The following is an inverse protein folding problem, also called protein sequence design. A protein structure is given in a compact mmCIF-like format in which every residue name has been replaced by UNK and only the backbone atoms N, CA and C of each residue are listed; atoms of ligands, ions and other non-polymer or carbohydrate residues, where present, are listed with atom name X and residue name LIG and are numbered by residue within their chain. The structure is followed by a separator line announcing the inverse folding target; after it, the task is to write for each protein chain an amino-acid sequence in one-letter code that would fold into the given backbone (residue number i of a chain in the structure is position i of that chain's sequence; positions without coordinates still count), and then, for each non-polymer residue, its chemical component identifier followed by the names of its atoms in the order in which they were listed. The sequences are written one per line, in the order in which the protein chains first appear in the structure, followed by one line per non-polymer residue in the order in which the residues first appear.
data_IF_198582653712
#
_entry.id   IF_198582653712
#
_cell.length_a   1.000
_cell.length_b   1.000
_cell.length_c   1.000
_cell.angle_alpha   90.00
_cell.angle_beta   90.00
_cell.angle_gamma   90.00
#
_symmetry.space_group_name_H-M   'P 1'
#
loop_
_entity.id
_entity.type
_entity.pdbx_description
1 polymer ?
#
# COMPACT_ATOMS: atom_id res chain seq x y z
N UNK A 1 1.98 14.75 11.88
CA UNK A 1 3.22 13.75 11.81
C UNK A 1 2.70 12.50 10.87
N UNK A 2 1.62 11.80 11.13
CA UNK A 2 1.32 10.21 10.90
C UNK A 2 0.04 10.89 9.93
N UNK A 3 0.50 11.81 9.13
CA UNK A 3 -0.90 12.45 8.29
C UNK A 3 -1.71 11.13 7.34
N UNK A 4 -2.64 11.28 7.29
CA UNK A 4 -2.89 10.60 6.06
C UNK A 4 -3.26 8.81 6.81
N UNK A 5 -2.97 8.58 8.25
CA UNK A 5 -3.06 7.15 9.03
C UNK A 5 -4.47 6.85 9.01
N UNK A 6 -5.33 7.33 8.39
CA UNK A 6 -6.69 6.68 8.48
C UNK A 6 -6.92 5.88 6.80
N UNK A 7 -5.74 6.08 6.33
CA UNK A 7 -5.92 5.00 5.27
C UNK A 7 -5.35 3.88 5.81
N UNK A 8 -5.07 3.79 6.80
CA UNK A 8 -5.24 1.89 7.41
C UNK A 8 -6.29 1.44 7.40
N UNK A 9 -7.05 2.37 8.20
CA UNK A 9 -8.37 1.83 8.35
C UNK A 9 -9.26 1.84 7.03
N UNK A 10 -9.22 2.29 5.99
CA UNK A 10 -9.42 2.00 4.71
C UNK A 10 -8.78 0.76 4.04
N UNK A 11 -7.56 0.71 4.15
CA UNK A 11 -6.67 -0.40 3.62
C UNK A 11 -7.18 -1.75 4.23
N UNK A 12 -7.81 -1.86 5.47
CA UNK A 12 -8.09 -3.06 6.58
C UNK A 12 -9.42 -3.68 6.24
N UNK A 13 -10.17 -2.38 5.99
CA UNK A 13 -11.94 -2.27 5.37
C UNK A 13 -11.99 -3.09 4.03
N UNK A 14 -11.01 -2.98 2.85
CA UNK A 14 -11.37 -3.46 1.93
C UNK A 14 -10.37 -4.99 1.44
N UNK A 15 -9.34 -4.55 2.67
CA UNK A 15 -9.00 -6.19 3.02
C UNK A 15 -9.78 -7.24 3.47
N UNK A 16 -10.68 -6.44 4.36
CA UNK A 16 -11.66 -7.41 5.09
C UNK A 16 -12.74 -8.13 4.27
N UNK A 17 -13.10 -6.97 3.22
CA UNK A 17 -14.20 -6.99 2.49
C UNK A 17 -13.74 -8.03 1.56
N UNK A 18 -12.47 -8.09 1.12
CA UNK A 18 -12.50 -9.25 -0.44
C UNK A 18 -11.45 -9.92 -0.42
N UNK A 19 -10.73 -10.04 0.86
CA UNK A 19 -9.59 -11.59 1.11
C UNK A 19 -10.02 -12.79 0.73
N UNK A 20 -11.40 -12.75 0.91
CA UNK A 20 -11.90 -14.18 0.89
C UNK A 20 -12.27 -14.55 -0.72
N UNK A 21 -12.29 -13.09 -1.50
CA UNK A 21 -12.90 -13.51 -2.99
C UNK A 21 -11.60 -13.24 -3.81
N UNK A 22 -10.40 -13.95 -3.17
CA UNK A 22 -9.03 -13.79 -4.02
C UNK A 22 -8.14 -12.75 -3.89
N UNK A 23 -8.52 -11.45 -2.93
CA UNK A 23 -7.85 -10.06 -3.09
C UNK A 23 -6.91 -9.82 -1.92
N UNK A 24 -5.74 -9.25 -1.83
CA UNK A 24 -4.31 -9.29 -0.92
C UNK A 24 -4.20 -7.70 -1.02
N UNK A 25 -3.86 -7.39 0.38
CA UNK A 25 -3.36 -6.00 0.37
C UNK A 25 -1.71 -5.64 0.81
N UNK A 26 -0.82 -5.74 0.63
CA UNK A 26 0.53 -5.59 0.69
C UNK A 26 1.27 -4.94 1.32
N UNK A 27 1.69 -4.27 2.38
CA UNK A 27 2.60 -3.15 3.09
C UNK A 27 3.40 -2.90 2.78
N UNK A 28 4.17 -2.36 2.50
CA UNK A 28 5.90 -1.86 2.31
C UNK A 28 6.61 -0.69 2.81
N UNK A 29 6.52 -0.53 4.09
CA UNK A 29 6.93 0.45 5.37
C UNK A 29 8.37 1.04 4.33
N UNK A 30 8.47 2.29 4.04
CA UNK A 30 9.34 3.11 3.78
C UNK A 30 10.03 4.21 4.61
N UNK A 31 11.26 4.76 4.17
CA UNK A 31 11.99 5.66 4.43
C UNK A 31 12.04 7.08 3.31
N UNK A 32 11.43 6.41 2.43
CA UNK A 32 11.93 7.45 0.96
C UNK A 32 10.93 8.72 1.54
N UNK A 33 10.42 8.80 2.06
CA UNK A 33 8.99 10.09 2.53
C UNK A 33 9.30 10.72 3.51
N UNK A 34 10.74 10.82 3.95
CA UNK A 34 11.04 11.57 5.09
C UNK A 34 9.84 11.88 6.89
N UNK A 35 10.38 10.97 7.38
CA UNK A 35 9.68 11.33 8.58
C UNK A 35 8.51 10.80 8.61
N UNK A 36 7.80 10.17 7.40
CA UNK A 36 5.99 9.46 7.91
C UNK A 36 5.92 8.22 8.46
N UNK A 37 7.17 6.96 8.30
CA UNK A 37 6.94 5.97 9.15
C UNK A 37 8.56 6.47 9.93
N UNK A 38 8.14 5.24 10.78
CA UNK A 38 8.42 4.60 12.25
C UNK A 38 10.47 4.30 11.87
N UNK A 39 11.38 4.42 11.86
CA UNK A 39 12.85 3.60 11.53
C UNK A 39 12.60 2.44 11.84
N UNK A 40 12.29 2.23 13.14
CA UNK A 40 11.96 0.64 13.80
C UNK A 40 11.03 -0.13 12.99
N UNK A 41 11.02 -1.28 12.15
CA UNK A 41 10.22 -1.28 11.54
C UNK A 41 8.48 -2.21 12.24
N UNK A 42 9.85 -2.85 13.93
CA UNK A 42 8.95 -3.18 14.74
C UNK A 42 7.79 -2.53 15.21
N UNK A 43 8.21 -0.92 15.14
CA UNK A 43 7.67 -0.27 15.81
C UNK A 43 6.40 0.42 14.94
N UNK A 44 6.67 0.57 13.71
CA UNK A 44 5.61 0.50 12.79
C UNK A 44 4.47 -0.58 12.68
N UNK A 45 4.77 -1.84 12.35
CA UNK A 45 3.77 -3.05 12.48
C UNK A 45 3.36 -2.81 13.47
N UNK A 46 3.84 -2.43 14.92
CA UNK A 46 2.99 -2.50 16.19
C UNK A 46 2.23 -1.07 16.21
N UNK A 47 2.52 0.19 15.71
CA UNK A 47 1.81 1.27 15.74
C UNK A 47 0.31 0.83 14.83
N UNK A 48 0.80 0.20 13.66
CA UNK A 48 -0.25 -0.57 12.75
C UNK A 48 -1.51 -0.87 13.20
N UNK A 49 -1.10 -2.20 13.95
CA UNK A 49 -1.90 -3.31 14.47
C UNK A 49 -2.43 -2.64 15.76
N UNK A 50 -1.87 -1.85 16.55
CA UNK A 50 -2.47 -1.00 17.87
C UNK A 50 -3.54 -0.05 17.72
N UNK A 51 -3.42 0.84 16.33
CA UNK A 51 -3.72 1.97 15.96
C UNK A 51 -5.09 1.54 15.24
N UNK A 52 -4.89 0.73 14.25
CA UNK A 52 -5.96 0.44 13.06
C UNK A 52 -6.06 -0.86 12.81
N UNK A 53 -5.49 -1.68 13.51
CA UNK A 53 -6.21 -3.00 13.79
C UNK A 53 -6.10 -3.88 12.36
N UNK A 54 -4.60 -3.51 11.94
CA UNK A 54 -4.53 -3.82 10.43
C UNK A 54 -4.37 -5.26 10.58
N UNK A 55 -4.96 -6.13 9.51
CA UNK A 55 -4.18 -7.63 9.55
C UNK A 55 -3.82 -8.45 8.31
N UNK A 56 -3.96 -7.03 7.54
CA UNK A 56 -2.51 -7.82 6.07
C UNK A 56 -1.27 -8.16 6.21
N UNK A 57 -0.50 -8.39 5.11
CA UNK A 57 1.14 -8.89 5.65
C UNK A 57 1.50 -7.26 5.07
N UNK A 58 2.41 -6.97 6.20
CA UNK A 58 3.63 -5.70 6.48
C UNK A 58 4.52 -6.42 6.10
N UNK A 59 5.53 -6.15 5.02
CA UNK A 59 6.75 -6.35 4.99
C UNK A 59 8.05 -5.36 5.53
N UNK A 60 9.48 -5.78 6.00
CA UNK A 60 10.41 -4.93 6.31
C UNK A 60 10.27 -3.75 5.54
N UNK A 61 10.89 -3.30 6.42
CA UNK A 61 10.77 -1.18 6.23
C UNK A 61 12.08 -1.07 4.44
N UNK A 62 11.93 -0.77 3.89
CA UNK A 62 12.59 -1.12 2.67
C UNK A 62 12.27 0.45 1.61
N UNK A 63 13.43 0.64 0.94
CA UNK A 63 13.28 1.60 -0.32
C UNK A 63 12.99 1.26 -1.36
N UNK A 64 11.85 2.63 -1.71
CA UNK A 64 10.45 1.67 -3.41
C UNK A 64 10.97 2.96 -4.35
N UNK A 65 11.60 3.97 -3.93
CA UNK A 65 12.05 4.83 -5.32
C UNK A 65 13.39 4.61 -5.32
N UNK A 66 13.91 5.03 -6.73
CA UNK A 66 15.15 4.96 -7.33
C UNK A 66 15.61 3.64 -7.27
N UNK A 67 17.21 3.80 -7.06
CA UNK A 67 18.21 2.70 -7.63
C UNK A 67 18.09 1.70 -6.56
N UNK A 68 17.99 1.95 -5.80
CA UNK A 68 18.11 1.45 -4.32
C UNK A 68 16.42 0.88 -4.24
N UNK A 69 15.24 0.56 -4.97
CA UNK A 69 14.54 0.27 -4.32
C UNK A 69 13.94 -1.05 -4.51
N UNK A 70 13.65 -1.72 -3.52
CA UNK A 70 13.54 -3.44 -3.51
C UNK A 70 13.13 -3.53 -5.00
N UNK A 71 13.07 -4.79 -5.69
CA UNK A 71 13.48 -5.65 -6.93
C UNK A 71 11.30 -5.85 -7.42
N UNK A 72 10.81 -5.97 -6.40
CA UNK A 72 9.23 -5.76 -6.67
C UNK A 72 8.97 -4.26 -6.74
N UNK A 73 9.20 -3.18 -6.13
CA UNK A 73 8.78 -1.82 -6.62
C UNK A 73 9.63 -0.83 -7.66
N UNK A 74 10.54 -1.93 -7.76
CA UNK A 74 11.66 -1.88 -9.31
C UNK A 74 10.45 -2.09 -10.60
N UNK A 75 10.17 -2.71 -10.10
CA UNK A 75 9.59 -4.01 -11.14
C UNK A 75 7.75 -3.24 -11.40
N UNK A 76 7.73 -2.73 -10.14
CA UNK A 76 6.10 -2.21 -10.41
C UNK A 76 6.09 -0.61 -11.27
N UNK A 77 7.14 -0.05 -11.00
CA UNK A 77 7.71 1.22 -11.57
C UNK A 77 8.11 0.87 -12.83
N UNK A 78 8.89 -0.12 -13.05
CA UNK A 78 9.09 -0.18 -14.90
C UNK A 78 7.94 -0.53 -15.50
N UNK A 79 6.90 -0.99 -15.35
CA UNK A 79 5.61 -1.94 -16.03
C UNK A 79 4.51 -0.92 -15.41
N UNK A 80 4.70 0.02 -14.79
CA UNK A 80 3.12 0.66 -14.77
C UNK A 80 4.30 2.49 -15.24
N UNK A 81 5.51 2.59 -15.26
CA UNK A 81 6.03 3.96 -15.86
C UNK A 81 5.65 4.81 -14.76
N UNK A 82 5.34 4.34 -13.59
CA UNK A 82 5.98 5.48 -12.62
C UNK A 82 6.15 4.86 -11.33
N UNK A 83 6.84 6.16 -10.75
CA UNK A 83 7.11 5.39 -9.31
C UNK A 83 6.08 6.10 -7.89
N UNK A 84 6.68 5.22 -6.62
CA UNK A 84 5.34 6.30 -5.61
C UNK A 84 5.64 7.43 -5.67
N UNK A 85 5.12 8.21 -5.24
CA UNK A 85 5.17 9.59 -5.15
C UNK A 85 5.65 10.27 -3.80
N UNK A 86 4.29 9.35 -2.89
CA UNK A 86 4.79 9.97 -1.56
C UNK A 86 3.68 8.89 -0.52
N UNK A 87 4.10 9.03 0.66
CA UNK A 87 3.15 8.02 1.57
C UNK A 87 1.61 7.45 1.35
N UNK A 88 1.75 5.82 1.28
CA UNK A 88 -0.06 5.77 0.87
C UNK A 88 0.04 5.70 -0.82
N UNK A 89 1.15 5.79 -1.33
CA UNK A 89 1.28 5.63 -2.73
C UNK A 89 0.69 3.84 -3.34
N UNK A 90 -0.11 3.29 -3.78
CA UNK A 90 -0.67 2.31 -4.08
C UNK A 90 -0.45 1.75 -5.68
N UNK A 91 -0.24 0.57 -5.93
CA UNK A 91 -0.30 0.04 -7.17
C UNK A 91 -1.64 -1.31 -6.84
N UNK A 92 -2.53 -1.38 -7.82
CA UNK A 92 -3.45 -1.72 -7.91
C UNK A 92 -3.28 -3.05 -8.85
N UNK A 93 -2.30 -4.22 -8.65
CA UNK A 93 -2.20 -5.12 -9.72
C UNK A 93 -3.55 -6.12 -10.11
N UNK A 94 -3.75 -6.39 -11.14
CA UNK A 94 -4.89 -7.57 -11.69
C UNK A 94 -4.15 -8.68 -11.58
N UNK A 95 -4.85 -9.71 -11.45
CA UNK A 95 -4.51 -11.39 -11.84
C UNK A 95 -3.63 -11.62 -13.22
N UNK A 96 -3.60 -10.17 -14.05
CA UNK A 96 -3.11 -10.83 -15.74
C UNK A 96 -2.05 -10.24 -15.33
N UNK A 97 -1.75 -9.28 -14.16
CA UNK A 97 -0.09 -8.87 -14.31
C UNK A 97 -0.41 -6.67 -14.62
N UNK A 98 -1.39 -6.57 -14.99
CA UNK A 98 -1.99 -5.48 -15.10
C UNK A 98 -1.96 -4.15 -13.94
N UNK A 99 -1.45 -3.39 -14.42
CA UNK A 99 -0.47 -2.61 -12.83
C UNK A 99 -1.49 -0.87 -13.45
N UNK A 100 -2.32 -0.32 -12.08
CA UNK A 100 -2.63 0.74 -11.99
C UNK A 100 -2.07 1.17 -10.90
N UNK A 101 -1.91 2.55 -10.92
CA UNK A 101 -1.09 3.71 -9.84
C UNK A 101 -2.38 4.39 -9.33
N UNK A 102 -2.76 4.15 -7.77
CA UNK A 102 -3.75 4.30 -7.35
C UNK A 102 -3.17 5.80 -6.53
N UNK A 103 -3.13 7.21 -6.70
CA UNK A 103 -2.73 8.12 -6.05
C UNK A 103 -2.54 8.29 -4.39
N UNK A 104 -1.87 8.69 -3.87
CA UNK A 104 -1.77 8.46 -2.48
C UNK A 104 -3.00 9.56 -1.67
N UNK A 105 -3.27 10.29 -2.63
CA UNK A 105 -4.47 11.30 -2.13
C UNK A 105 -5.66 10.66 -1.84
N UNK A 106 -6.04 9.59 -2.82
CA UNK A 106 -7.44 9.04 -2.89
C UNK A 106 -6.97 7.61 -1.58
N UNK A 107 -8.60 7.94 -1.03
CA UNK A 107 -8.70 6.73 0.23
C UNK A 107 -9.09 5.57 -0.54
N UNK A 108 -8.62 4.56 -0.12
CA UNK A 108 -8.43 3.43 -0.50
C UNK A 108 -9.71 2.45 -0.33
N UNK A 109 -10.72 3.02 0.39
CA UNK A 109 -12.18 2.72 0.73
C UNK A 109 -13.13 3.65 -0.09
N UNK A 110 -12.38 4.00 -0.88
CA UNK A 110 -13.17 4.81 -1.67
C UNK A 110 -14.16 4.41 -2.60
N UNK A 111 -15.36 4.76 -3.08
CA UNK A 111 -16.44 4.14 -4.01
C UNK A 111 -15.53 3.64 -5.59
N UNK A 112 -14.53 4.63 -5.56
CA UNK A 112 -14.02 4.70 -7.12
C UNK A 112 -12.79 3.51 -6.65
N UNK A 113 -12.64 3.20 -5.89
CA UNK A 113 -11.20 1.88 -5.78
C UNK A 113 -11.91 0.63 -5.33
N UNK A 114 -13.11 0.87 -5.01
CA UNK A 114 -13.79 -0.16 -4.47
C UNK A 114 -14.93 -1.19 -6.34
N UNK A 115 -14.89 0.21 -6.55
CA UNK A 115 -15.22 -0.35 -7.75
C UNK A 115 -13.86 -0.85 -8.85
N UNK A 116 -12.84 -0.65 -8.89
CA UNK A 116 -11.95 -1.02 -9.63
C UNK A 116 -11.51 -2.20 -9.29
N UNK A 117 -11.68 -2.33 -7.88
CA UNK A 117 -11.44 -4.37 -7.18
C UNK A 117 -11.83 -4.78 -7.82
N UNK A 118 -13.32 -4.67 -7.75
CA UNK A 118 -14.70 -5.71 -7.87
C UNK A 118 -14.70 -5.95 -9.47
N UNK A 119 -14.33 -5.21 -10.08
CA UNK A 119 -14.36 -4.93 -11.34
C UNK A 119 -12.96 -6.38 -12.17
N UNK A 120 -11.79 -6.56 -11.01
CA UNK A 120 -10.87 -7.17 -11.23
C UNK A 120 -11.25 -8.63 -10.58
N UNK A 121 -12.36 -9.00 -9.13
CA UNK A 121 -12.13 -10.41 -8.51
C UNK A 121 -12.69 -11.18 -9.86
#
# INVERSE_FOLDING_TARGET
MYKRQYQYEGLEKIYDKYKNKGFIVLGFPSRDFLYQEFKDEDKTKEFCKTTYDVSFPLFATSKVRGDRANSFYKNLAKNSGEEPSWNFSKYLISKNGDIELIPHTTNPDSPEVMKKIEALL
#
